data_IF_374345635405
#
_entry.id   IF_374345635405
#
_cell.length_a   1.000
_cell.length_b   1.000
_cell.length_c   1.000
_cell.angle_alpha   90.00
_cell.angle_beta   90.00
_cell.angle_gamma   90.00
#
_symmetry.space_group_name_H-M   'P 1'
#
loop_
_entity.id
_entity.type
_entity.pdbx_description
1 polymer ?
#
# COMPACT_ATOMS: atom_id res chain seq x y z
N UNK A 1 22.89 27.34 5.51
CA UNK A 1 22.97 27.18 6.96
C UNK A 1 21.58 27.12 7.53
N UNK A 2 21.04 25.78 8.36
CA UNK A 2 19.62 26.05 9.19
C UNK A 2 19.91 26.43 10.37
N UNK A 3 18.99 26.88 10.62
CA UNK A 3 18.61 28.06 12.12
C UNK A 3 18.80 26.65 13.06
N UNK A 4 18.47 25.05 12.82
CA UNK A 4 18.63 24.20 13.89
C UNK A 4 20.28 23.43 13.93
N UNK A 5 21.28 24.42 13.72
CA UNK A 5 22.58 24.47 14.06
C UNK A 5 22.78 24.82 15.11
N UNK A 6 23.44 24.08 16.12
CA UNK A 6 23.84 24.13 17.64
C UNK A 6 24.45 25.39 18.03
N UNK A 7 25.24 26.32 16.71
CA UNK A 7 25.62 27.77 17.03
C UNK A 7 24.43 28.76 17.05
N UNK A 8 23.28 27.97 16.57
CA UNK A 8 22.63 29.25 16.57
C UNK A 8 21.51 29.33 17.90
N UNK A 9 21.38 28.19 18.76
CA UNK A 9 21.06 28.23 20.51
C UNK A 9 21.69 29.19 21.13
N UNK A 10 21.18 30.15 21.78
CA UNK A 10 21.63 30.60 22.48
C UNK A 10 22.35 30.24 24.20
N UNK A 11 21.41 29.31 24.23
CA UNK A 11 22.19 28.52 25.76
C UNK A 11 21.63 26.82 24.89
N UNK A 12 22.43 26.42 24.17
CA UNK A 12 22.04 25.03 23.74
C UNK A 12 22.19 24.45 25.03
N UNK A 13 21.05 23.40 24.78
CA UNK A 13 21.59 21.61 25.38
C UNK A 13 21.70 20.39 24.59
N UNK A 14 22.58 19.34 24.78
CA UNK A 14 22.71 18.57 23.58
C UNK A 14 21.30 18.13 23.43
N UNK A 15 20.93 17.85 22.02
CA UNK A 15 19.98 17.83 21.33
C UNK A 15 18.29 18.41 21.24
N UNK A 16 18.85 19.26 22.00
CA UNK A 16 17.78 21.00 21.75
C UNK A 16 16.88 20.90 20.49
N UNK A 17 17.77 21.03 19.65
CA UNK A 17 17.45 20.84 18.31
C UNK A 17 16.36 20.06 17.51
N UNK A 18 16.83 18.52 18.35
CA UNK A 18 15.55 17.43 17.75
C UNK A 18 14.34 17.69 17.56
N UNK A 19 14.18 17.70 19.09
CA UNK A 19 12.59 17.93 19.56
C UNK A 19 11.77 19.27 18.81
N UNK A 20 12.93 20.48 18.67
CA UNK A 20 12.44 21.83 18.48
C UNK A 20 12.10 21.36 16.74
N UNK A 21 12.93 20.56 15.95
CA UNK A 21 12.58 20.21 14.50
C UNK A 21 11.58 19.54 14.65
N UNK A 22 11.28 18.67 15.14
CA UNK A 22 9.94 17.71 15.28
C UNK A 22 8.96 18.40 15.63
N UNK A 23 8.90 18.79 16.39
CA UNK A 23 7.99 20.02 17.26
C UNK A 23 7.34 20.93 16.06
N UNK A 24 8.11 21.86 15.44
CA UNK A 24 7.90 22.77 14.63
C UNK A 24 7.18 22.41 12.71
N UNK A 25 7.46 20.90 13.36
CA UNK A 25 7.31 20.33 11.37
C UNK A 25 6.21 19.42 11.77
N UNK A 26 5.33 19.30 12.90
CA UNK A 26 4.12 19.00 13.45
C UNK A 26 3.22 20.14 13.55
N UNK A 27 3.71 21.03 14.25
CA UNK A 27 2.78 21.95 13.94
C UNK A 27 2.62 22.74 12.92
N UNK A 28 3.81 22.77 11.81
CA UNK A 28 3.18 23.59 10.18
C UNK A 28 2.54 22.62 9.45
N UNK A 29 2.47 21.17 9.46
CA UNK A 29 1.94 19.95 9.24
C UNK A 29 0.30 20.04 9.86
N UNK A 30 -0.05 20.38 10.58
CA UNK A 30 -1.83 20.62 11.30
C UNK A 30 -2.28 21.79 10.95
N UNK A 31 -0.99 23.02 10.59
CA UNK A 31 -2.64 24.58 10.01
C UNK A 31 -2.17 23.37 8.36
N UNK A 32 -1.86 22.47 7.75
CA UNK A 32 -2.30 21.99 6.24
C UNK A 32 -3.01 21.05 6.08
N UNK A 33 -4.43 20.83 6.76
CA UNK A 33 -5.61 19.42 6.70
C UNK A 33 -6.00 19.41 5.05
N UNK A 34 -4.71 19.10 3.96
CA UNK A 34 -5.36 19.00 3.04
C UNK A 34 -6.33 18.02 2.29
N UNK A 35 -6.61 16.89 3.21
CA UNK A 35 -7.71 15.86 3.03
C UNK A 35 -8.66 16.87 2.97
N UNK A 36 -8.88 17.60 4.25
CA UNK A 36 -10.24 18.38 3.86
C UNK A 36 -10.45 19.53 3.22
N UNK A 37 -9.50 20.09 2.39
CA UNK A 37 -9.25 20.70 1.28
C UNK A 37 -9.73 20.52 0.21
N UNK A 38 -9.09 18.87 -0.41
CA UNK A 38 -9.54 18.24 -1.71
C UNK A 38 -10.93 18.24 -0.87
N UNK A 39 -11.62 17.53 -0.08
CA UNK A 39 -12.96 16.67 0.26
C UNK A 39 -13.80 17.76 -0.26
N UNK A 40 -13.68 19.14 0.71
CA UNK A 40 -14.26 20.63 0.21
C UNK A 40 -14.55 20.47 -1.29
N UNK A 41 -13.17 20.20 -2.12
CA UNK A 41 -13.34 20.73 -3.66
C UNK A 41 -13.87 19.33 -4.08
N UNK A 42 -14.58 18.83 -3.81
CA UNK A 42 -15.25 17.24 -4.35
C UNK A 42 -13.57 16.34 -4.64
N UNK A 43 -12.61 16.46 -4.41
CA UNK A 43 -11.65 15.36 -4.77
C UNK A 43 -11.55 14.72 -3.69
N UNK A 44 -11.89 13.54 -3.49
CA UNK A 44 -12.42 12.95 -2.69
C UNK A 44 -11.61 11.43 -3.50
N UNK A 45 -10.80 10.49 -1.94
CA UNK A 45 -10.37 9.06 -2.55
C UNK A 45 -11.37 8.69 -3.14
N UNK A 46 -11.08 7.37 -4.63
CA UNK A 46 -11.86 7.20 -5.18
C UNK A 46 -10.68 5.42 -6.30
N UNK A 47 -11.73 4.43 -6.15
CA UNK A 47 -11.54 3.57 -7.02
C UNK A 47 -11.45 3.27 -8.40
N UNK A 48 -12.17 4.40 -9.03
CA UNK A 48 -13.02 4.69 -9.85
C UNK A 48 -12.94 5.85 -10.67
N UNK A 49 -13.42 7.00 -10.03
CA UNK A 49 -12.71 8.30 -10.70
C UNK A 49 -11.45 8.72 -10.14
N UNK A 50 -10.80 9.21 -11.43
CA UNK A 50 -9.63 10.25 -11.85
C UNK A 50 -9.81 11.73 -11.97
N UNK A 51 -9.11 12.24 -11.48
CA UNK A 51 -8.81 13.94 -11.60
C UNK A 51 -7.82 14.22 -12.25
N UNK A 52 -7.97 15.70 -12.85
CA UNK A 52 -6.75 15.94 -13.36
C UNK A 52 -6.21 17.17 -12.59
N UNK A 53 -5.18 17.03 -12.61
CA UNK A 53 -4.04 18.25 -11.57
C UNK A 53 -4.91 19.48 -11.58
N UNK A 54 -5.58 20.37 -12.38
CA UNK A 54 -6.51 21.29 -12.04
C UNK A 54 -7.36 21.32 -10.96
N UNK A 55 -8.07 20.44 -10.73
CA UNK A 55 -8.43 20.34 -9.79
C UNK A 55 -8.12 20.07 -8.46
N UNK A 56 -7.00 19.05 -8.38
CA UNK A 56 -6.23 19.29 -7.01
C UNK A 56 -6.12 20.93 -6.60
N UNK A 57 -5.18 21.38 -7.65
CA UNK A 57 -4.97 23.12 -7.38
C UNK A 57 -5.83 24.15 -7.17
N UNK A 58 -7.16 23.56 -7.67
CA UNK A 58 -8.05 24.90 -7.23
C UNK A 58 -8.93 24.84 -5.81
N UNK A 59 -8.24 23.50 -5.45
CA UNK A 59 -8.93 22.69 -3.46
C UNK A 59 -7.62 23.08 -3.50
N UNK A 60 -6.56 23.11 -3.42
CA UNK A 60 -5.46 23.48 -2.39
C UNK A 60 -4.80 24.79 -2.67
N UNK A 61 -4.62 25.29 -3.45
CA UNK A 61 -3.46 26.60 -4.07
C UNK A 61 -4.56 27.83 -3.12
N UNK A 62 -5.90 27.82 -2.92
CA UNK A 62 -6.20 28.99 -2.20
C UNK A 62 -6.05 29.15 -0.46
N UNK A 63 -5.99 27.90 -0.18
CA UNK A 63 -5.42 27.62 1.31
C UNK A 63 -3.77 28.12 1.17
N UNK A 64 -3.15 27.91 0.22
CA UNK A 64 -1.45 28.19 0.33
C UNK A 64 -1.29 29.32 -0.59
N UNK A 65 -2.18 30.55 -0.09
CA UNK A 65 -2.14 32.32 -0.89
C UNK A 65 -1.83 31.85 -2.27
N UNK A 66 -2.40 31.51 -2.55
CA UNK A 66 -2.97 31.33 -4.51
C UNK A 66 -1.58 30.42 -5.16
N UNK A 67 -0.65 30.17 -4.49
CA UNK A 67 0.53 29.36 -5.13
C UNK A 67 -0.05 27.81 -4.89
N UNK A 68 0.49 27.52 -6.07
CA UNK A 68 0.45 26.19 -6.55
C UNK A 68 1.50 25.08 -5.65
N UNK A 69 0.52 23.99 -5.15
CA UNK A 69 1.37 22.99 -4.29
C UNK A 69 1.81 21.97 -5.48
N UNK A 70 2.90 21.53 -5.20
CA UNK A 70 3.82 20.69 -6.00
C UNK A 70 2.87 19.08 -5.53
N UNK A 71 2.77 18.62 -6.75
CA UNK A 71 1.88 16.87 -6.73
C UNK A 71 2.64 16.13 -7.31
N UNK A 72 3.29 15.11 -5.79
CA UNK A 72 3.67 14.06 -6.50
C UNK A 72 2.76 12.88 -6.90
N UNK A 73 3.21 12.35 -8.20
CA UNK A 73 3.04 10.71 -8.35
C UNK A 73 3.54 9.92 -8.96
N UNK A 74 2.96 8.90 -8.63
CA UNK A 74 3.92 7.73 -8.74
C UNK A 74 3.71 7.21 -10.55
N UNK A 75 4.42 6.47 -11.14
CA UNK A 75 5.02 6.14 -12.24
C UNK A 75 2.63 5.49 -12.67
N UNK A 76 2.12 5.03 -11.91
CA UNK A 76 0.98 4.87 -12.18
C UNK A 76 -0.21 5.80 -11.86
N UNK A 77 0.10 7.02 -12.11
CA UNK A 77 -0.35 8.43 -12.36
C UNK A 77 -1.07 8.33 -10.64
N UNK A 78 -1.45 7.75 -9.57
CA UNK A 78 -1.19 7.51 -8.39
C UNK A 78 -0.55 9.08 -7.72
N UNK A 79 -1.87 10.26 -7.13
CA UNK A 79 -0.87 10.74 -6.50
C UNK A 79 -0.28 9.88 -4.88
N UNK A 80 0.85 10.52 -4.26
CA UNK A 80 1.56 9.85 -3.46
C UNK A 80 2.16 11.05 -2.64
N UNK A 81 2.08 11.99 -2.91
CA UNK A 81 3.01 13.30 -2.42
C UNK A 81 2.52 14.64 -2.64
N UNK A 82 2.35 15.76 -2.08
CA UNK A 82 1.64 17.21 -1.48
C UNK A 82 2.84 17.72 -1.07
N UNK A 83 4.18 18.63 -1.81
CA UNK A 83 4.87 19.40 -1.34
C UNK A 83 4.27 20.84 -0.92
N UNK A 84 4.39 21.61 0.02
CA UNK A 84 3.76 23.51 0.27
C UNK A 84 5.41 23.60 0.33
N UNK A 85 5.57 24.47 -0.79
CA UNK A 85 6.88 25.25 -0.60
C UNK A 85 6.59 26.83 0.20
N UNK A 86 7.73 26.95 1.44
CA UNK A 86 7.57 28.46 1.97
C UNK A 86 8.90 29.17 2.08
N UNK A 87 8.94 30.24 1.81
CA UNK A 87 10.45 31.08 2.38
C UNK A 87 9.64 31.31 3.50
N UNK A 88 10.72 31.19 4.59
CA UNK A 88 11.15 31.25 5.88
C UNK A 88 11.65 33.49 6.06
N UNK A 89 10.54 33.69 7.28
CA UNK A 89 11.59 34.86 7.41
C UNK A 89 11.49 34.85 9.26
N UNK A 90 13.09 35.08 9.02
CA UNK A 90 13.57 34.66 10.81
C UNK A 90 14.19 33.19 10.44
N UNK A 91 14.21 32.34 11.73
CA UNK A 91 14.52 30.74 11.91
C UNK A 91 13.50 30.02 11.74
N UNK A 92 14.06 29.00 11.35
CA UNK A 92 13.10 28.12 10.64
C UNK A 92 11.83 27.57 12.13
N UNK A 93 12.95 27.99 13.62
CA UNK A 93 11.99 27.50 14.65
C UNK A 93 10.75 27.88 14.77
N UNK A 94 10.95 29.31 14.65
CA UNK A 94 10.04 30.47 14.88
C UNK A 94 9.44 31.35 14.07
N UNK A 95 9.90 31.52 13.12
CA UNK A 95 9.99 32.28 12.12
C UNK A 95 8.77 32.12 11.60
N UNK A 96 8.15 32.89 10.39
CA UNK A 96 6.85 33.37 9.44
C UNK A 96 7.34 32.25 8.40
N UNK A 97 6.45 31.42 7.83
CA UNK A 97 6.48 30.57 7.00
C UNK A 97 5.48 31.32 6.03
N UNK A 98 6.10 32.08 4.72
CA UNK A 98 5.04 32.69 3.61
C UNK A 98 5.29 31.57 2.37
N UNK A 99 4.03 31.44 2.21
CA UNK A 99 3.63 30.38 1.43
C UNK A 99 4.52 30.91 -0.33
N UNK A 100 5.18 29.67 -1.01
CA UNK A 100 5.31 30.08 -2.42
C UNK A 100 5.38 28.61 -3.20
N UNK A 101 4.96 28.97 -4.53
CA UNK A 101 5.19 27.93 -5.40
C UNK A 101 7.19 27.61 -5.37
N UNK A 102 7.24 26.32 -6.11
CA UNK A 102 8.98 25.91 -6.74
C UNK A 102 8.47 24.50 -7.13
N UNK A 103 9.56 24.21 -8.44
CA UNK A 103 9.13 23.26 -9.34
C UNK A 103 8.11 23.10 -10.14
N UNK A 104 7.78 21.78 -10.57
CA UNK A 104 6.72 21.10 -11.02
C UNK A 104 6.11 20.22 -11.17
N UNK A 105 4.97 19.59 -11.11
CA UNK A 105 4.58 18.48 -10.77
C UNK A 105 5.18 17.43 -11.57
N UNK A 106 5.10 16.08 -10.72
CA UNK A 106 5.37 14.72 -11.69
C UNK A 106 4.20 14.25 -12.19
N UNK A 107 2.66 14.61 -11.89
CA UNK A 107 1.53 14.12 -11.81
C UNK A 107 1.11 14.42 -13.22
N UNK A 108 0.57 13.66 -14.45
CA UNK A 108 -0.27 13.96 -15.48
C UNK A 108 -1.21 15.23 -15.79
N UNK A 109 -1.29 15.64 -16.29
CA UNK A 109 -2.30 17.14 -16.26
C UNK A 109 -3.91 16.26 -15.95
N UNK A 110 -4.35 14.90 -16.56
CA UNK A 110 -5.61 14.75 -16.41
C UNK A 110 -5.37 13.31 -16.01
N UNK A 111 -6.14 12.29 -15.48
CA UNK A 111 -6.36 11.19 -15.33
C UNK A 111 -5.31 10.36 -13.73
N UNK A 112 -5.19 11.21 -12.67
CA UNK A 112 -4.61 11.07 -11.60
C UNK A 112 -5.52 10.18 -10.49
N UNK A 113 -4.69 9.35 -10.15
CA UNK A 113 -6.03 8.46 -9.46
C UNK A 113 -5.76 8.52 -7.73
N UNK A 114 -6.71 9.01 -6.97
CA UNK A 114 -6.55 9.42 -5.83
C UNK A 114 -7.57 8.19 -4.96
N UNK A 115 -6.66 7.15 -4.55
CA UNK A 115 -7.08 5.50 -4.10
C UNK A 115 -7.00 5.81 -2.54
N UNK A 116 -8.53 5.57 -2.14
CA UNK A 116 -8.48 5.04 -0.26
C UNK A 116 -6.86 4.55 0.24
N UNK A 117 -6.78 4.97 1.46
CA UNK A 117 -5.93 4.43 2.14
C UNK A 117 -6.03 3.01 2.13
N UNK A 118 -4.70 2.01 2.29
CA UNK A 118 -4.73 0.58 2.06
C UNK A 118 -5.55 0.32 0.68
N UNK A 119 -5.53 1.23 -0.42
CA UNK A 119 -6.05 0.27 -1.79
C UNK A 119 -4.40 -0.02 -2.78
N UNK A 120 -4.65 -1.20 -3.04
CA UNK A 120 -3.62 -1.14 -4.13
C UNK A 120 -4.01 -1.19 -5.66
N UNK A 121 -3.87 -0.42 -6.49
CA UNK A 121 -4.44 -0.61 -7.85
C UNK A 121 -3.78 -1.65 -8.37
N UNK A 122 -4.61 -2.78 -9.45
CA UNK A 122 -4.42 -3.70 -10.22
C UNK A 122 -3.63 -3.27 -10.83
N UNK A 123 -2.33 -3.24 -11.13
CA UNK A 123 -1.07 -3.58 -12.22
C UNK A 123 -1.70 -3.63 -13.59
N UNK A 124 -1.92 -2.27 -14.30
CA UNK A 124 -1.91 -2.75 -15.42
C UNK A 124 -1.13 -3.49 -16.29
N UNK A 125 -0.89 -4.60 -16.57
CA UNK A 125 0.42 -5.17 -17.54
C UNK A 125 0.07 -4.50 -18.58
N UNK A 126 0.76 -3.39 -19.31
CA UNK A 126 0.86 -2.72 -20.46
C UNK A 126 1.92 -4.07 -21.28
N UNK A 127 0.62 -5.05 -21.83
CA UNK A 127 1.25 -5.87 -22.96
C UNK A 127 1.81 -5.10 -24.26
N UNK A 128 3.69 -5.09 -23.98
CA UNK A 128 4.41 -4.94 -24.55
C UNK A 128 4.18 -5.99 -26.22
N UNK A 129 4.34 -5.08 -27.60
CA UNK A 129 4.66 -6.34 -28.75
C UNK A 129 5.75 -7.11 -28.50
N UNK A 130 5.34 -8.47 -28.62
CA UNK A 130 6.58 -9.71 -28.40
C UNK A 130 7.45 -9.41 -29.75
N UNK A 131 8.35 -8.61 -29.62
CA UNK A 131 9.62 -9.74 -30.19
C UNK A 131 10.54 -10.96 -30.00
N UNK A 132 10.04 -11.73 -30.85
CA UNK A 132 10.34 -13.29 -30.91
C UNK A 132 11.62 -13.00 -30.19
N UNK A 133 11.48 -14.01 -29.45
CA UNK A 133 12.93 -14.93 -28.76
C UNK A 133 12.27 -16.38 -28.38
N UNK A 134 12.82 -17.15 -28.99
CA UNK A 134 12.44 -18.40 -28.92
C UNK A 134 13.14 -18.98 -27.34
N UNK A 135 12.25 -19.39 -26.68
CA UNK A 135 12.80 -20.16 -25.39
C UNK A 135 11.46 -20.97 -24.92
N UNK A 136 11.59 -22.71 -24.77
CA UNK A 136 10.95 -23.27 -24.42
C UNK A 136 10.26 -23.41 -22.84
N UNK A 137 8.97 -24.31 -23.59
CA UNK A 137 7.80 -24.13 -21.77
C UNK A 137 8.18 -24.62 -20.79
N UNK A 138 7.58 -24.23 -19.72
CA UNK A 138 7.05 -25.42 -18.75
C UNK A 138 5.64 -25.16 -18.55
N UNK A 139 4.60 -25.28 -18.62
CA UNK A 139 3.27 -24.92 -18.84
C UNK A 139 3.03 -24.69 -17.20
N UNK A 140 2.14 -23.81 -16.93
CA UNK A 140 0.84 -23.50 -15.86
C UNK A 140 -0.43 -22.73 -16.50
N UNK A 141 -0.64 -23.35 -16.47
CA UNK A 141 -2.69 -23.42 -17.54
C UNK A 141 -2.92 -21.57 -16.93
N UNK A 142 -2.83 -21.34 -17.81
CA UNK A 142 -3.46 -19.53 -17.99
C UNK A 142 -5.05 -20.17 -18.00
N UNK A 143 -5.68 -19.98 -16.98
CA UNK A 143 -6.96 -19.96 -17.10
C UNK A 143 -7.72 -18.93 -17.72
N UNK A 144 -8.39 -18.69 -18.84
CA UNK A 144 -9.01 -17.87 -19.29
C UNK A 144 -9.63 -16.43 -18.36
N UNK A 145 -9.56 -14.94 -18.68
CA UNK A 145 -10.16 -14.13 -18.19
C UNK A 145 -11.62 -13.86 -17.40
N UNK A 146 -12.26 -14.90 -16.85
CA UNK A 146 -13.30 -15.11 -16.29
C UNK A 146 -13.79 -15.51 -14.92
N UNK A 147 -12.40 -16.23 -14.73
CA UNK A 147 -12.92 -16.28 -12.85
C UNK A 147 -12.87 -15.48 -11.98
N UNK A 148 -13.61 -15.34 -11.21
CA UNK A 148 -14.06 -14.51 -9.91
C UNK A 148 -12.85 -14.97 -8.84
N UNK A 149 -11.96 -13.66 -8.86
CA UNK A 149 -11.11 -14.31 -7.26
C UNK A 149 -11.68 -14.52 -6.34
N UNK A 150 -10.94 -15.18 -5.14
CA UNK A 150 -11.74 -15.55 -3.79
C UNK A 150 -12.99 -16.36 -4.49
N UNK A 151 -13.27 -16.78 -5.48
CA UNK A 151 -14.63 -17.68 -5.51
C UNK A 151 -14.10 -19.17 -5.93
N UNK A 152 -14.31 -19.86 -5.08
CA UNK A 152 -14.05 -21.79 -5.23
C UNK A 152 -12.18 -21.50 -4.68
N UNK A 153 -11.49 -22.45 -5.82
CA UNK A 153 -10.34 -22.70 -5.46
C UNK A 153 -9.15 -22.18 -6.42
N UNK A 154 -8.08 -21.50 -5.36
CA UNK A 154 -7.42 -21.41 -5.96
C UNK A 154 -5.46 -21.29 -5.22
N UNK A 155 -4.96 -19.99 -5.35
CA UNK A 155 -3.67 -19.86 -4.73
C UNK A 155 -3.52 -19.11 -4.54
N UNK A 156 -2.31 -18.53 -3.13
CA UNK A 156 -2.25 -17.12 -3.05
C UNK A 156 -0.56 -16.81 -2.72
N UNK A 157 -0.55 -15.90 -3.78
CA UNK A 157 0.64 -15.68 -3.78
C UNK A 157 1.50 -14.60 -2.57
N UNK A 158 2.32 -14.39 -2.49
CA UNK A 158 2.83 -13.15 -1.30
C UNK A 158 3.79 -12.04 -2.14
N UNK A 159 3.40 -11.13 -1.89
CA UNK A 159 3.99 -10.04 -2.54
C UNK A 159 4.79 -8.59 -1.57
N UNK A 160 6.13 -8.30 -1.97
CA UNK A 160 6.12 -7.30 -1.14
C UNK A 160 5.57 -5.65 -0.95
N UNK A 161 6.12 -4.92 -0.37
CA UNK A 161 5.62 -3.25 -0.91
C UNK A 161 5.45 -2.83 -2.42
N UNK A 162 6.82 -3.35 -3.38
CA UNK A 162 6.84 -3.17 -4.36
C UNK A 162 6.27 -3.44 -4.98
N UNK A 163 5.23 -4.85 -4.74
CA UNK A 163 5.09 -5.27 -5.74
C UNK A 163 5.42 -6.87 -6.80
N UNK A 164 6.49 -6.63 -6.13
CA UNK A 164 7.35 -8.06 -6.97
C UNK A 164 6.96 -9.08 -6.01
N UNK A 165 6.17 -10.78 -6.51
CA UNK A 165 6.26 -11.58 -5.73
C UNK A 165 7.54 -12.31 -5.43
N UNK A 166 7.49 -12.64 -4.01
CA UNK A 166 8.16 -13.23 -2.64
C UNK A 166 7.91 -14.56 -2.63
N UNK A 167 7.08 -15.16 -3.00
CA UNK A 167 7.05 -16.55 -2.80
C UNK A 167 5.63 -17.10 -2.90
N UNK A 168 4.60 -17.80 -2.09
CA UNK A 168 3.31 -18.29 -2.03
C UNK A 168 3.18 -18.94 -0.69
N UNK A 169 1.67 -18.97 -0.64
CA UNK A 169 1.17 -19.80 0.60
C UNK A 169 0.98 -20.65 0.59
N UNK A 170 1.63 -22.24 1.69
CA UNK A 170 1.41 -23.23 1.92
C UNK A 170 0.29 -24.21 2.70
N UNK A 171 0.04 -25.06 2.76
CA UNK A 171 -1.11 -25.86 2.82
C UNK A 171 -1.63 -25.35 4.98
N UNK A 172 -0.40 -25.22 5.23
CA UNK A 172 -0.30 -24.37 7.06
C UNK A 172 -0.76 -23.13 7.04
N UNK A 173 -1.03 -22.22 5.96
CA UNK A 173 -1.36 -20.47 5.83
C UNK A 173 0.45 -20.11 5.80
N UNK A 174 1.42 -20.95 6.00
CA UNK A 174 2.62 -20.29 6.29
C UNK A 174 3.00 -19.72 4.48
N UNK A 175 3.86 -18.79 4.80
CA UNK A 175 4.46 -18.14 3.54
C UNK A 175 6.09 -19.40 2.97
N UNK A 176 6.56 -19.61 1.69
CA UNK A 176 7.23 -20.07 1.17
C UNK A 176 7.92 -19.28 0.28
N UNK A 177 9.15 -19.48 -0.16
CA UNK A 177 10.00 -18.46 -1.22
C UNK A 177 10.73 -19.22 -2.42
N UNK A 178 10.94 -20.55 -1.85
CA UNK A 178 11.95 -21.56 -2.39
C UNK A 178 10.92 -22.61 -4.20
N UNK A 179 11.70 -22.89 -4.64
CA UNK A 179 10.89 -23.20 -6.02
C UNK A 179 9.85 -24.70 -5.09
N UNK A 180 8.59 -24.47 -6.07
CA UNK A 180 7.46 -25.81 -5.14
C UNK A 180 5.89 -25.15 -5.58
N UNK A 181 5.44 -26.06 -5.55
CA UNK A 181 4.01 -25.65 -5.59
C UNK A 181 3.40 -25.01 -4.45
N UNK A 182 2.01 -23.50 -4.71
CA UNK A 182 1.25 -23.20 -4.06
C UNK A 182 0.51 -24.31 -2.62
N UNK A 183 -0.12 -24.09 -2.36
CA UNK A 183 -1.13 -24.96 -1.73
C UNK A 183 -2.23 -24.18 -2.56
N UNK A 184 -3.14 -25.00 -2.63
CA UNK A 184 -4.60 -25.20 -3.31
C UNK A 184 -5.69 -25.03 -2.07
N UNK A 185 -5.97 -23.56 -2.09
CA UNK A 185 -6.78 -22.87 -1.32
C UNK A 185 -8.28 -22.64 -1.67
N UNK A 186 -9.19 -22.96 -0.79
CA UNK A 186 -10.47 -23.17 -1.17
C UNK A 186 -11.37 -22.10 -0.59
N UNK A 187 -11.76 -21.19 -1.02
CA UNK A 187 -12.62 -19.62 -0.17
C UNK A 187 -14.31 -20.24 -0.85
N UNK A 188 -14.73 -20.35 0.67
CA UNK A 188 -16.60 -20.42 0.75
C UNK A 188 -17.09 -19.13 0.28
N UNK A 189 -16.14 -18.13 -0.63
CA UNK A 189 -17.17 -17.28 -1.14
C UNK A 189 -17.51 -18.14 -2.70
N UNK A 190 -18.83 -17.10 -2.79
CA UNK A 190 -19.30 -17.81 -3.94
C UNK A 190 -18.87 -16.43 -5.41
N UNK A 191 -18.94 -15.35 -4.74
CA UNK A 191 -18.74 -13.99 -5.35
C UNK A 191 -17.58 -13.18 -5.54
N UNK A 192 -16.72 -13.82 -4.75
CA UNK A 192 -15.16 -13.24 -4.43
C UNK A 192 -15.11 -11.95 -3.43
N UNK A 193 -16.15 -11.89 -2.88
CA UNK A 193 -16.36 -10.82 -1.72
C UNK A 193 -16.54 -11.10 -0.61
N UNK A 194 -16.14 -11.09 1.00
CA UNK A 194 -16.45 -11.40 1.82
C UNK A 194 -18.12 -10.96 2.31
N UNK A 195 -17.85 -11.63 3.55
CA UNK A 195 -17.30 -12.76 4.18
C UNK A 195 -16.62 -13.80 3.55
N UNK A 196 -15.89 -14.34 3.63
CA UNK A 196 -15.71 -15.75 3.41
C UNK A 196 -14.28 -16.50 4.37
N UNK A 197 -14.35 -17.80 4.22
CA UNK A 197 -13.49 -18.93 5.09
C UNK A 197 -12.52 -19.48 4.21
N UNK A 198 -11.44 -19.39 4.45
CA UNK A 198 -10.44 -20.24 3.39
C UNK A 198 -10.04 -21.82 4.10
N UNK A 199 -9.84 -22.66 3.20
CA UNK A 199 -9.70 -23.62 3.44
C UNK A 199 -8.59 -24.47 2.94
N UNK A 200 -7.37 -25.40 3.52
CA UNK A 200 -6.74 -25.83 2.76
C UNK A 200 -7.02 -27.26 2.68
N UNK A 201 -5.67 -28.65 2.40
CA UNK A 201 -5.98 -29.41 2.38
C UNK A 201 -5.03 -30.00 4.09
N UNK A 202 -5.11 -29.25 4.87
CA UNK A 202 -4.63 -29.31 6.12
C UNK A 202 -5.89 -29.01 7.23
N UNK A 203 -6.83 -27.84 6.86
CA UNK A 203 -8.15 -27.44 7.87
C UNK A 203 -8.55 -26.15 7.55
N UNK A 204 -9.39 -25.76 7.75
CA UNK A 204 -9.88 -24.04 8.01
C UNK A 204 -8.24 -23.44 8.51
N UNK A 205 -8.62 -22.38 7.82
CA UNK A 205 -7.57 -20.96 7.80
C UNK A 205 -8.17 -19.96 9.11
N UNK A 206 -7.46 -19.65 10.15
CA UNK A 206 -7.84 -18.92 11.40
C UNK A 206 -6.88 -17.50 11.03
N UNK A 207 -7.15 -16.23 11.89
CA UNK A 207 -6.09 -15.70 12.31
C UNK A 207 -5.47 -15.85 14.01
N UNK A 208 -4.76 -16.32 14.53
CA UNK A 208 -4.63 -16.41 15.73
C UNK A 208 -4.47 -15.64 16.97
N UNK A 209 -4.30 -15.50 18.11
CA UNK A 209 -4.48 -14.65 18.86
C UNK A 209 -3.19 -13.40 18.73
N UNK A 210 -1.93 -14.38 17.95
CA UNK A 210 -0.92 -13.58 17.90
C UNK A 210 -1.24 -12.40 16.79
N UNK A 211 -1.98 -12.60 15.89
CA UNK A 211 -2.59 -11.93 14.21
C UNK A 211 -1.96 -13.34 13.48
N UNK A 212 -1.36 -13.99 13.62
CA UNK A 212 -0.54 -15.13 12.72
C UNK A 212 -1.76 -16.07 11.63
N UNK A 213 -1.91 -16.27 10.53
CA UNK A 213 -2.48 -16.97 9.79
C UNK A 213 -1.76 -18.44 10.11
N UNK A 214 -2.88 -18.96 10.28
CA UNK A 214 -3.04 -21.14 10.66
C UNK A 214 -3.84 -21.37 10.23
N UNK A 215 -3.93 -22.62 9.02
CA UNK A 215 -4.65 -23.22 8.70
C UNK A 215 -4.34 -24.88 9.10
N UNK A 216 -4.97 -25.25 10.20
CA UNK A 216 -5.30 -26.92 10.24
C UNK A 216 -6.31 -27.37 10.76
N UNK A 217 -6.30 -28.45 11.01
CA UNK A 217 -7.71 -29.71 11.40
C UNK A 217 -8.14 -29.34 12.63
N UNK A 218 -7.35 -28.59 13.73
CA UNK A 218 -7.84 -28.48 14.85
C UNK A 218 -8.52 -26.97 14.84
N UNK A 219 -8.59 -26.38 13.70
CA UNK A 219 -9.59 -25.36 13.60
C UNK A 219 -10.63 -25.47 13.11
N UNK A 220 -11.75 -24.94 14.39
CA UNK A 220 -13.36 -25.60 14.43
C UNK A 220 -14.31 -24.11 14.16
N UNK A 221 -13.15 -22.83 13.84
CA UNK A 221 -13.83 -21.73 13.50
C UNK A 221 -13.10 -20.92 12.47
N UNK A 222 -13.49 -20.98 11.03
CA UNK A 222 -12.29 -20.50 10.38
C UNK A 222 -12.45 -18.96 10.26
N UNK A 223 -11.20 -17.65 10.13
CA UNK A 223 -11.46 -16.37 10.06
C UNK A 223 -12.06 -16.05 8.93
N UNK A 224 -13.12 -14.73 9.18
CA UNK A 224 -13.60 -14.06 7.86
C UNK A 224 -13.05 -13.49 7.49
N UNK A 225 -12.75 -13.77 6.06
CA UNK A 225 -11.80 -12.65 5.20
C UNK A 225 -12.63 -12.04 4.37
N UNK A 226 -11.95 -11.21 3.85
CA UNK A 226 -13.23 -10.35 2.78
C UNK A 226 -11.59 -10.31 1.72
N UNK A 227 -12.46 -9.67 0.66
CA UNK A 227 -11.32 -9.40 -0.74
C UNK A 227 -11.42 -8.06 -1.28
N UNK A 228 -11.07 -7.21 -2.52
CA UNK A 228 -11.11 -6.37 -3.03
C UNK A 228 -10.97 -6.55 -4.61
N UNK A 229 -10.86 -7.97 -4.42
CA UNK A 229 -10.89 -8.44 -5.99
C UNK A 229 -9.48 -9.50 -6.01
N UNK A 230 -8.36 -9.15 -5.74
CA UNK A 230 -7.05 -9.27 -5.64
C UNK A 230 -6.87 -9.84 -4.43
N UNK A 231 -6.74 -8.65 -3.35
CA UNK A 231 -6.01 -9.17 -2.52
C UNK A 231 -7.02 -9.82 -1.34
N UNK A 232 -6.34 -10.66 -0.59
CA UNK A 232 -6.84 -11.08 0.69
C UNK A 232 -7.04 -10.24 1.77
N UNK A 233 -8.28 -9.79 2.21
CA UNK A 233 -8.54 -8.78 3.63
C UNK A 233 -8.49 -9.79 4.65
N UNK A 234 -8.33 -9.41 6.06
CA UNK A 234 -8.81 -9.52 7.36
C UNK A 234 -8.94 -8.23 7.86
N UNK A 235 -10.32 -8.00 8.86
CA UNK A 235 -10.87 -7.09 9.56
C UNK A 235 -9.96 -5.91 8.84
N UNK A 236 -10.45 -5.39 7.73
CA UNK A 236 -11.23 -4.22 6.94
C UNK A 236 -9.37 -3.99 6.09
N UNK A 237 -8.67 -4.93 6.63
CA UNK A 237 -7.22 -4.18 5.79
C UNK A 237 -6.46 -5.53 5.30
N UNK A 238 -5.66 -5.40 3.63
CA UNK A 238 -5.30 -6.09 3.22
C UNK A 238 -3.35 -6.15 3.52
N UNK A 239 -3.37 -5.12 4.20
CA UNK A 239 -2.11 -5.78 4.98
C UNK A 239 -2.08 -6.63 6.00
N UNK A 240 -0.97 -7.90 5.45
CA UNK A 240 -0.05 -8.80 6.69
C UNK A 240 1.30 -8.37 6.51
N UNK A 241 1.93 -8.85 7.59
CA UNK A 241 3.49 -8.57 7.46
C UNK A 241 3.77 -9.78 8.07
N UNK A 242 5.34 -10.41 7.94
CA UNK A 242 6.37 -10.90 8.47
C UNK A 242 7.59 -10.99 9.26
N UNK A 243 8.12 -11.52 10.08
CA UNK A 243 9.01 -11.54 11.30
C UNK A 243 10.44 -11.08 9.97
N UNK A 244 10.52 -12.00 9.00
CA UNK A 244 11.29 -11.72 7.99
C UNK A 244 10.96 -12.34 6.60
N UNK A 245 11.71 -12.10 5.83
CA UNK A 245 11.74 -13.03 4.38
C UNK A 245 12.27 -14.10 4.39
N UNK A 246 11.67 -15.28 4.16
CA UNK A 246 11.97 -16.58 4.36
C UNK A 246 12.95 -16.82 3.14
N UNK A 247 13.81 -17.76 3.50
CA UNK A 247 14.91 -17.96 2.15
C UNK A 247 15.38 -19.68 2.40
N UNK A 248 15.84 -20.15 1.09
CA UNK A 248 16.38 -21.56 0.63
C UNK A 248 14.51 -22.48 1.75
N UNK A 249 14.74 -23.35 2.12
CA UNK A 249 13.74 -24.45 2.87
C UNK A 249 12.89 -24.03 3.89
N UNK A 250 13.25 -22.27 4.23
CA UNK A 250 12.24 -22.02 5.89
C UNK A 250 11.09 -21.37 5.37
N UNK A 251 10.61 -21.25 6.52
CA UNK A 251 8.74 -20.88 6.04
C UNK A 251 8.57 -20.17 6.98
N UNK A 252 7.84 -19.09 6.58
CA UNK A 252 7.48 -17.87 6.95
C UNK A 252 6.23 -17.50 7.91
N UNK A 253 5.86 -17.11 8.83
CA UNK A 253 4.74 -16.99 9.10
C UNK A 253 4.30 -15.54 8.52
N UNK A 254 2.85 -15.35 8.55
CA UNK A 254 2.51 -14.54 7.85
C UNK A 254 1.38 -13.76 9.05
N UNK A 255 1.79 -12.64 9.21
CA UNK A 255 0.42 -11.66 10.81
C UNK A 255 -0.17 -11.18 9.75
N UNK A 256 -1.66 -11.13 10.41
CA UNK A 256 -2.57 -10.15 9.96
C UNK A 256 -2.07 -8.60 10.35
N UNK A 257 -2.18 -7.34 9.36
CA UNK A 257 -1.83 -6.51 10.23
C UNK A 257 -0.30 -6.19 9.64
N UNK A 258 0.70 -4.86 10.30
CA UNK A 258 0.97 -4.29 10.09
C UNK A 258 2.30 -4.53 11.35
N UNK A 259 1.99 -5.21 12.09
CA UNK A 259 2.71 -5.77 13.29
C UNK A 259 4.75 -6.52 13.28
N UNK A 260 4.84 -6.49 12.15
CA UNK A 260 6.01 -7.16 11.99
C UNK A 260 6.57 -6.48 10.73
N UNK A 261 8.30 -6.30 11.28
CA UNK A 261 8.90 -5.44 10.28
C UNK A 261 9.11 -5.68 8.95
N UNK A 262 8.59 -6.87 8.22
CA UNK A 262 8.61 -6.81 6.66
C UNK A 262 7.06 -6.76 6.27
N UNK A 263 6.67 -6.00 5.59
CA UNK A 263 5.17 -5.67 5.22
C UNK A 263 5.10 -6.12 3.63
N UNK A 264 3.96 -6.99 4.21
CA UNK A 264 3.71 -8.19 2.67
C UNK A 264 2.52 -8.10 2.38
N UNK A 265 2.22 -8.00 0.96
CA UNK A 265 0.68 -8.20 0.37
C UNK A 265 0.19 -10.05 -0.09
N UNK A 266 -1.18 -9.84 -0.50
CA UNK A 266 -1.36 -11.19 -0.48
C UNK A 266 -2.48 -11.16 -2.31
N UNK A 267 -1.83 -11.53 -2.78
CA UNK A 267 -2.38 -11.85 -4.34
C UNK A 267 -3.26 -13.61 -4.46
N UNK A 268 -4.57 -13.58 -4.94
CA UNK A 268 -5.07 -14.83 -5.65
C UNK A 268 -5.28 -15.24 -6.93
N UNK A 269 -4.83 -15.85 -6.82
CA UNK A 269 -4.99 -16.56 -8.74
C UNK A 269 -5.91 -18.02 -8.52
N UNK A 270 -6.44 -18.18 -9.22
CA UNK A 270 -8.10 -18.80 -9.59
C UNK A 270 -7.38 -20.37 -9.96
N UNK A 271 -7.85 -21.52 -9.43
CA UNK A 271 -7.29 -22.57 -9.82
C UNK A 271 -8.15 -22.96 -10.85
N UNK A 272 -7.87 -23.36 -11.91
CA UNK A 272 -8.46 -24.58 -12.88
C UNK A 272 -7.91 -25.96 -12.73
#
# INVERSE_FOLDING_TARGET
MSTFDTQCYPSYQPTEEVPDFFSRTVSLYQTLPSYDWLAAGGVVPSTTVTYTAQQFQDALSPHHGGNQVYLGCTDGNQIDELWYYYYVQGSVQDGTFEPTEFGSSSCPATGIYYYPKGYVPPTTITSQPATSATATATATASCTATATPFAGKGYLYVYNSTGTQQGFVISTGKWYTAAGTPATITSSSTTGQGPFTLTTSKGLCAIQADSSLFCDASVTTGAQFYSDGSSLQFNGSDVFSAATTPSGTAQGVIFAGDGQPVDIGTQWVPKC
#
